data_IF_326162934908
#
_entry.id   IF_326162934908
#
_cell.length_a   1.000
_cell.length_b   1.000
_cell.length_c   1.000
_cell.angle_alpha   90.00
_cell.angle_beta   90.00
_cell.angle_gamma   90.00
#
_symmetry.space_group_name_H-M   'P 1'
#
loop_
_entity.id
_entity.type
_entity.pdbx_description
1 polymer ?
#
# COMPACT_ATOMS: atom_id res chain seq x y z
N UNK A 1 -11.01 -18.39 16.91
CA UNK A 1 -11.44 -17.30 16.30
C UNK A 1 -11.69 -16.99 15.00
N UNK A 2 -12.40 -16.75 14.87
CA UNK A 2 -12.48 -16.38 13.30
C UNK A 2 -11.93 -14.86 13.28
N UNK A 3 -11.18 -14.73 11.80
CA UNK A 3 -10.89 -13.08 11.33
C UNK A 3 -12.21 -12.29 10.69
N UNK A 4 -12.65 -11.38 11.22
CA UNK A 4 -13.76 -10.62 10.60
C UNK A 4 -13.18 -9.11 10.35
N UNK A 5 -13.72 -8.85 9.43
CA UNK A 5 -13.24 -7.48 8.30
C UNK A 5 -14.84 -6.91 8.32
N UNK A 6 -14.76 -5.42 8.05
CA UNK A 6 -15.44 -4.43 7.48
C UNK A 6 -15.42 -4.27 6.01
N UNK A 7 -16.61 -5.03 5.62
CA UNK A 7 -16.65 -5.06 3.78
C UNK A 7 -17.62 -3.83 3.58
N UNK A 8 -16.89 -3.03 2.75
CA UNK A 8 -17.21 -1.68 2.53
C UNK A 8 -18.21 -2.02 1.10
N UNK A 9 -18.36 -3.26 0.24
CA UNK A 9 -19.22 -3.52 -0.76
C UNK A 9 -20.67 -4.19 0.21
N UNK A 10 -20.85 -4.78 1.05
CA UNK A 10 -21.92 -5.15 1.48
C UNK A 10 -22.07 -4.10 3.02
N UNK A 11 -21.14 -2.91 3.36
CA UNK A 11 -22.00 -2.48 4.63
C UNK A 11 -21.40 -2.87 5.42
N UNK A 12 -21.16 -4.30 6.01
CA UNK A 12 -21.25 -4.92 7.08
C UNK A 12 -19.78 -5.53 7.44
N UNK A 13 -20.02 -5.73 8.77
CA UNK A 13 -18.31 -6.59 9.19
C UNK A 13 -18.94 -7.92 9.05
N UNK A 14 -17.66 -8.56 8.16
CA UNK A 14 -17.85 -10.10 8.04
C UNK A 14 -17.05 -10.91 7.93
N UNK A 15 -17.26 -12.16 8.55
CA UNK A 15 -15.97 -13.02 8.55
C UNK A 15 -14.78 -12.66 7.30
N UNK A 16 -14.04 -13.67 7.21
CA UNK A 16 -13.17 -13.48 6.63
C UNK A 16 -12.98 -14.91 5.99
N UNK A 17 -13.08 -14.92 4.60
CA UNK A 17 -12.66 -16.70 4.04
C UNK A 17 -11.89 -16.41 3.29
N UNK A 18 -10.51 -16.74 3.16
CA UNK A 18 -9.90 -16.96 1.59
C UNK A 18 -10.73 -17.66 0.47
N UNK A 19 -10.29 -17.19 -0.37
CA UNK A 19 -9.80 -18.11 -1.89
C UNK A 19 -10.03 -19.57 -1.58
N UNK A 20 -8.10 -19.53 -1.15
CA UNK A 20 -7.70 -20.76 -0.96
C UNK A 20 -7.11 -20.74 0.44
N UNK A 21 -7.49 -22.29 1.01
CA UNK A 21 -7.83 -22.25 2.54
C UNK A 21 -6.48 -21.89 2.94
N UNK A 22 -5.65 -21.57 2.13
CA UNK A 22 -4.55 -21.21 3.25
C UNK A 22 -3.22 -20.45 2.59
N UNK A 23 -3.46 -19.72 1.68
CA UNK A 23 -3.11 -18.25 0.88
C UNK A 23 -3.92 -17.45 0.43
N UNK A 24 -3.12 -16.33 1.34
CA UNK A 24 -4.05 -15.11 1.22
C UNK A 24 -3.44 -13.88 0.41
N UNK A 25 -3.86 -13.34 -0.59
CA UNK A 25 -3.78 -12.33 -1.76
C UNK A 25 -4.10 -11.09 -1.22
N UNK A 26 -3.03 -10.41 -0.56
CA UNK A 26 -3.47 -8.65 -0.45
C UNK A 26 -2.80 -7.92 -1.17
N UNK A 27 -3.71 -6.98 -1.78
CA UNK A 27 -3.38 -5.69 -2.81
C UNK A 27 -3.17 -4.56 -1.88
N UNK A 28 -2.91 -3.74 -2.02
CA UNK A 28 -2.38 -2.42 -1.53
C UNK A 28 -2.29 -1.42 -1.96
N UNK A 29 -3.21 -0.35 -1.61
CA UNK A 29 -2.37 0.76 -2.86
C UNK A 29 -1.00 1.39 -1.99
N UNK A 30 -0.34 1.69 -2.51
CA UNK A 30 1.20 1.94 -2.11
C UNK A 30 1.16 3.92 -2.60
N UNK A 31 2.03 4.29 -2.48
CA UNK A 31 2.29 5.97 -2.27
C UNK A 31 2.07 6.59 -3.99
N UNK A 32 1.55 7.52 -4.33
CA UNK A 32 2.07 8.28 -5.68
C UNK A 32 3.23 9.35 -5.41
N UNK A 33 4.26 8.72 -5.79
CA UNK A 33 5.72 9.44 -6.03
C UNK A 33 6.10 10.99 -6.47
N UNK A 34 5.35 11.64 -5.79
CA UNK A 34 5.88 13.53 -6.14
C UNK A 34 6.17 13.82 -4.97
N UNK A 35 6.48 13.40 -3.64
CA UNK A 35 6.99 13.45 -2.45
C UNK A 35 7.33 12.76 -1.43
N UNK A 36 8.37 13.07 -0.47
CA UNK A 36 8.26 12.13 0.53
C UNK A 36 6.84 11.88 1.52
N UNK A 37 6.79 10.29 1.76
CA UNK A 37 5.68 10.08 2.30
C UNK A 37 5.98 10.71 3.69
N UNK A 38 4.52 10.70 4.48
CA UNK A 38 4.51 11.42 5.78
C UNK A 38 3.69 10.72 6.50
N UNK A 39 3.97 10.98 7.59
CA UNK A 39 3.51 9.67 9.17
C UNK A 39 1.70 9.30 8.52
N UNK A 40 1.23 10.64 7.99
CA UNK A 40 -0.48 10.30 7.84
C UNK A 40 -0.19 9.40 6.53
N UNK A 41 0.31 9.21 5.41
CA UNK A 41 0.62 7.79 4.93
C UNK A 41 1.34 6.66 5.19
N UNK A 42 2.26 6.65 6.22
CA UNK A 42 2.82 5.21 7.04
C UNK A 42 1.56 4.74 7.67
N UNK A 43 0.62 5.87 8.35
CA UNK A 43 -0.77 4.90 9.15
C UNK A 43 -0.84 3.65 8.30
N UNK A 44 -1.63 4.29 6.87
CA UNK A 44 -2.31 3.29 6.19
C UNK A 44 -1.28 1.90 6.13
N UNK A 45 0.25 1.85 5.49
CA UNK A 45 1.27 1.38 5.21
C UNK A 45 1.85 0.44 6.46
N UNK A 46 1.79 1.02 8.22
CA UNK A 46 1.47 0.59 9.23
C UNK A 46 0.91 -0.91 9.07
N UNK A 47 -0.80 -0.37 9.25
CA UNK A 47 -2.07 -0.94 9.36
C UNK A 47 -2.03 -2.10 8.39
N UNK A 48 -1.67 -2.06 7.32
CA UNK A 48 -1.53 -3.07 5.86
C UNK A 48 -0.38 -4.30 6.79
N UNK A 49 0.59 -3.49 7.11
CA UNK A 49 1.73 -4.65 7.89
C UNK A 49 1.31 -5.30 9.24
N UNK A 50 0.77 -4.73 9.88
CA UNK A 50 -0.05 -5.31 11.04
C UNK A 50 -1.16 -6.72 10.44
N UNK A 51 -1.86 -6.28 9.48
CA UNK A 51 -2.59 -7.37 9.36
C UNK A 51 -1.80 -8.46 8.00
N UNK A 52 -1.39 -8.20 7.48
CA UNK A 52 -0.33 -9.17 7.10
C UNK A 52 0.31 -9.95 8.02
N UNK A 53 1.23 -9.43 8.86
CA UNK A 53 1.87 -10.38 9.99
C UNK A 53 0.58 -10.75 10.87
N UNK A 54 -0.47 -10.72 11.46
CA UNK A 54 -1.16 -10.83 11.97
C UNK A 54 -1.67 -12.28 10.83
N UNK A 55 -2.13 -12.58 9.62
CA UNK A 55 -2.18 -13.38 9.52
C UNK A 55 -1.14 -14.72 8.94
N UNK A 56 0.30 -13.70 9.10
CA UNK A 56 1.45 -14.98 9.08
C UNK A 56 1.16 -15.97 10.29
N UNK A 57 0.97 -14.56 11.21
CA UNK A 57 0.72 -15.71 12.96
C UNK A 57 -0.29 -16.99 12.74
N UNK A 58 -1.66 -16.29 11.99
CA UNK A 58 -2.50 -17.30 12.01
C UNK A 58 -2.28 -18.38 11.05
N UNK A 59 -1.00 -18.77 10.42
CA UNK A 59 -0.65 -19.69 9.78
C UNK A 59 -0.91 -19.87 8.35
N UNK A 60 -1.50 -18.12 7.91
CA UNK A 60 -1.19 -18.03 6.17
C UNK A 60 -0.21 -18.06 5.43
N UNK A 61 -0.12 -18.57 4.64
CA UNK A 61 0.64 -17.99 3.35
C UNK A 61 0.47 -16.49 2.82
N UNK A 62 1.05 -15.43 2.66
CA UNK A 62 0.85 -14.18 2.55
C UNK A 62 1.08 -13.59 1.29
N UNK A 63 0.77 -13.97 0.32
CA UNK A 63 1.19 -12.77 -0.83
C UNK A 63 0.66 -11.37 -1.22
N UNK A 64 1.83 -10.08 -0.48
CA UNK A 64 2.00 -9.26 -0.39
C UNK A 64 1.52 -8.05 -1.58
N UNK A 65 0.73 -7.55 -2.52
CA UNK A 65 1.38 -6.99 -3.36
C UNK A 65 1.08 -5.35 -3.04
N UNK A 66 1.59 -4.06 -3.12
CA UNK A 66 1.60 -3.10 -2.97
C UNK A 66 2.20 -2.11 -4.10
N UNK A 67 1.11 -1.63 -4.48
CA UNK A 67 1.43 -0.57 -6.05
C UNK A 67 2.62 0.68 -5.64
N UNK A 68 3.41 1.42 -6.53
CA UNK A 68 3.59 2.88 -6.65
C UNK A 68 2.87 3.38 -7.73
N UNK A 69 2.28 4.58 -7.41
CA UNK A 69 1.47 5.43 -8.82
C UNK A 69 2.74 6.48 -8.80
N UNK A 70 3.74 6.58 -9.82
CA UNK A 70 4.64 6.89 -10.77
C UNK A 70 3.61 7.85 -11.89
N UNK A 71 2.44 8.08 -12.42
CA UNK A 71 2.05 8.72 -13.11
C UNK A 71 0.74 9.24 -12.43
N UNK A 72 0.68 10.68 -12.41
CA UNK A 72 -0.75 11.18 -11.98
C UNK A 72 -0.25 12.79 -11.88
N UNK A 73 -1.28 13.58 -11.63
CA UNK A 73 -1.57 15.00 -11.98
C UNK A 73 -0.36 15.58 -10.82
N UNK A 74 -0.87 15.39 -9.61
CA UNK A 74 0.16 15.33 -8.68
C UNK A 74 1.73 15.43 -8.87
N UNK A 75 2.38 14.50 -9.71
CA UNK A 75 3.83 14.16 -9.89
C UNK A 75 4.36 15.28 -10.95
N UNK A 76 2.89 15.38 -11.98
CA UNK A 76 3.04 16.29 -13.22
C UNK A 76 3.47 17.51 -12.73
N UNK A 77 2.66 17.65 -11.77
CA UNK A 77 2.90 19.54 -11.28
C UNK A 77 4.41 19.88 -10.45
N UNK A 78 4.22 18.59 -10.03
CA UNK A 78 6.05 18.30 -8.88
C UNK A 78 6.90 18.69 -10.08
N UNK A 79 6.88 18.16 -11.07
CA UNK A 79 7.59 18.30 -12.09
C UNK A 79 8.04 19.48 -12.95
N UNK A 80 6.41 19.94 -13.37
CA UNK A 80 6.20 21.56 -13.79
C UNK A 80 7.19 22.58 -12.88
N UNK A 81 7.06 22.19 -11.51
CA UNK A 81 7.34 23.26 -10.54
C UNK A 81 9.20 23.24 -10.36
N UNK A 82 9.32 21.79 -10.38
CA UNK A 82 10.72 21.41 -10.36
C UNK A 82 11.25 21.69 -11.74
N UNK A 83 10.86 22.33 -12.68
CA UNK A 83 11.40 22.00 -13.68
C UNK A 83 12.25 21.02 -14.54
N UNK A 84 11.87 20.03 -14.34
CA UNK A 84 12.47 18.53 -14.61
C UNK A 84 11.06 17.74 -14.88
N UNK A 85 11.64 16.49 -15.63
CA UNK A 85 11.07 15.54 -16.53
C UNK A 85 9.79 15.08 -15.25
N UNK A 86 8.81 14.33 -15.44
CA UNK A 86 7.56 13.52 -14.38
C UNK A 86 8.35 11.94 -14.43
N UNK A 87 9.31 11.38 -14.81
CA UNK A 87 9.86 10.50 -14.93
C UNK A 87 10.68 10.65 -13.90
N UNK A 88 11.68 12.10 -14.13
CA UNK A 88 12.90 12.26 -13.13
C UNK A 88 12.42 12.40 -11.74
N UNK A 89 10.92 13.08 -11.23
CA UNK A 89 10.35 13.34 -10.20
C UNK A 89 9.88 11.74 -9.63
N UNK A 90 9.31 10.91 -10.31
CA UNK A 90 8.84 9.43 -9.59
C UNK A 90 9.95 8.84 -9.38
N UNK A 91 11.02 9.28 -10.18
CA UNK A 91 12.02 8.12 -9.68
C UNK A 91 12.96 8.23 -8.62
N UNK A 92 13.02 9.62 -7.75
CA UNK A 92 13.47 10.97 -7.19
C UNK A 92 12.12 9.71 -5.88
N UNK A 93 11.23 9.91 -5.93
CA UNK A 93 10.38 9.94 -4.49
C UNK A 93 10.07 8.35 -4.40
N UNK A 94 10.17 7.55 -5.53
CA UNK A 94 10.06 6.06 -5.51
C UNK A 94 11.39 5.39 -4.77
N UNK A 95 12.81 6.19 -5.26
CA UNK A 95 13.99 5.75 -4.15
C UNK A 95 14.02 6.37 -2.96
N UNK A 96 13.65 7.40 -2.64
CA UNK A 96 12.69 8.24 -1.17
C UNK A 96 12.28 6.87 -0.37
N UNK A 97 11.08 6.32 -0.93
CA UNK A 97 10.15 5.79 -0.46
C UNK A 97 10.56 4.50 -0.09
N UNK A 98 11.58 3.70 -1.02
CA UNK A 98 11.94 2.25 -0.65
C UNK A 98 13.16 2.17 0.39
N UNK A 99 14.20 3.44 0.31
CA UNK A 99 14.69 3.15 1.61
C UNK A 99 13.97 3.82 3.09
N UNK A 100 12.81 4.17 3.20
CA UNK A 100 12.23 4.81 3.98
C UNK A 100 11.49 3.56 4.43
N UNK A 101 10.61 2.59 3.64
CA UNK A 101 10.34 1.33 4.22
C UNK A 101 10.83 -0.09 4.28
N UNK A 102 11.80 0.63 4.21
CA UNK A 102 13.06 -0.76 4.26
C UNK A 102 12.97 -1.28 6.05
#
# INVERSE_FOLDING_TARGET
MPIQFYNTLTKKKEEFKPIDNKTIRMYVCGPTVYDYFHIGNARSFIMSDVIRRYFEYRGFDVKFIMNITDVDDKIIKKANEKKVSSDSVASEFTKAFLEDID
#
